data_IF_855498494363
#
_entry.id   IF_855498494363
#
_cell.length_a   1.000
_cell.length_b   1.000
_cell.length_c   1.000
_cell.angle_alpha   90.00
_cell.angle_beta   90.00
_cell.angle_gamma   90.00
#
_symmetry.space_group_name_H-M   'P 1'
#
loop_
_entity.id
_entity.type
_entity.pdbx_description
1 polymer ?
#
# COMPACT_ATOMS: atom_id res chain seq x y z
N UNK A 1 31.95 -3.10 -68.55
CA UNK A 1 30.92 -1.60 -67.71
C UNK A 1 30.46 -1.72 -65.97
N UNK A 2 31.54 -1.48 -65.44
CA UNK A 2 31.64 0.03 -64.54
C UNK A 2 30.81 -0.13 -63.45
N UNK A 3 31.33 -0.42 -62.53
CA UNK A 3 30.67 -0.08 -61.13
C UNK A 3 29.84 1.33 -60.35
N UNK A 4 28.57 1.09 -60.30
CA UNK A 4 28.12 2.72 -59.61
C UNK A 4 28.89 2.50 -58.34
N UNK A 5 29.28 4.13 -58.03
CA UNK A 5 29.25 4.29 -56.40
C UNK A 5 28.33 5.26 -56.59
N UNK A 6 27.50 4.82 -55.31
CA UNK A 6 26.95 5.57 -54.72
C UNK A 6 27.91 6.38 -53.38
N UNK A 7 27.51 7.94 -53.72
CA UNK A 7 28.14 8.41 -52.79
C UNK A 7 27.52 9.40 -51.61
N UNK A 8 27.91 9.20 -50.36
CA UNK A 8 27.99 9.32 -49.50
C UNK A 8 27.67 10.78 -48.80
N UNK A 9 26.66 11.59 -49.01
CA UNK A 9 26.36 12.81 -48.50
C UNK A 9 27.23 13.30 -46.96
N UNK A 10 28.13 13.76 -47.18
CA UNK A 10 28.67 14.72 -45.75
C UNK A 10 27.32 15.81 -44.96
N UNK A 11 27.18 15.15 -43.72
CA UNK A 11 26.26 16.22 -42.85
C UNK A 11 27.51 17.00 -41.93
N UNK A 12 27.36 18.00 -42.53
CA UNK A 12 28.19 18.94 -41.39
C UNK A 12 28.05 19.15 -39.72
N UNK A 13 28.82 18.72 -38.91
CA UNK A 13 29.08 18.80 -37.63
C UNK A 13 28.94 20.34 -37.23
N UNK A 14 27.51 21.12 -36.79
CA UNK A 14 27.72 22.05 -36.14
C UNK A 14 28.45 22.15 -34.68
N UNK A 15 29.63 22.58 -34.43
CA UNK A 15 30.05 22.53 -33.13
C UNK A 15 30.12 24.06 -32.71
N UNK A 16 28.59 23.81 -31.44
CA UNK A 16 28.12 25.03 -30.41
C UNK A 16 29.64 25.33 -29.85
N UNK A 17 30.09 26.77 -29.93
CA UNK A 17 31.08 26.99 -28.81
C UNK A 17 30.65 27.64 -28.06
N UNK A 18 30.62 27.18 -26.35
CA UNK A 18 29.91 27.58 -25.20
C UNK A 18 31.41 28.60 -25.02
N UNK A 19 30.77 30.02 -24.82
CA UNK A 19 31.50 30.92 -24.27
C UNK A 19 31.38 31.03 -22.67
N UNK A 20 32.88 31.04 -21.86
CA UNK A 20 32.84 31.02 -20.61
C UNK A 20 32.18 32.50 -19.61
N UNK A 21 31.09 31.77 -19.12
CA UNK A 21 30.57 33.01 -18.02
C UNK A 21 31.14 32.48 -16.51
N UNK A 22 31.84 33.76 -16.40
CA UNK A 22 32.62 33.95 -15.12
C UNK A 22 31.71 33.48 -14.03
N UNK A 23 31.29 32.66 -12.85
CA UNK A 23 30.69 32.46 -12.02
C UNK A 23 31.48 32.62 -11.06
N UNK A 24 30.68 34.11 -10.05
CA UNK A 24 31.55 34.38 -8.78
C UNK A 24 31.35 33.41 -8.09
N UNK A 25 32.77 32.45 -7.44
CA UNK A 25 32.75 32.02 -5.71
C UNK A 25 32.06 32.50 -4.67
N UNK A 26 30.89 32.07 -4.73
CA UNK A 26 30.52 33.18 -3.11
C UNK A 26 30.95 31.88 -1.96
N UNK A 27 32.12 32.23 -1.11
CA UNK A 27 32.62 31.20 -0.48
C UNK A 27 31.25 31.34 0.45
N UNK A 28 30.99 30.20 1.06
CA UNK A 28 29.80 30.33 1.95
C UNK A 28 30.65 29.44 3.11
N UNK A 29 31.12 30.69 4.66
CA UNK A 29 31.66 30.25 5.89
C UNK A 29 30.70 29.28 6.28
N UNK A 30 31.23 28.16 6.66
CA UNK A 30 30.61 27.00 7.66
C UNK A 30 30.76 27.61 9.12
N UNK A 31 29.20 27.59 9.72
CA UNK A 31 29.30 28.43 10.58
C UNK A 31 29.74 26.74 11.77
N UNK A 32 30.30 26.61 12.71
CA UNK A 32 30.52 25.56 13.56
C UNK A 32 29.27 25.00 14.42
N UNK A 33 28.88 23.92 14.13
CA UNK A 33 28.31 23.35 15.83
C UNK A 33 28.51 23.84 17.15
N UNK A 34 27.47 24.36 17.91
CA UNK A 34 27.80 24.94 19.30
C UNK A 34 27.56 22.79 19.86
N UNK A 35 28.28 23.00 20.45
CA UNK A 35 28.37 21.37 21.53
C UNK A 35 27.09 21.34 22.69
N UNK A 36 26.32 20.55 22.54
CA UNK A 36 25.61 19.63 23.16
C UNK A 36 25.72 19.44 24.91
N UNK A 37 24.74 20.20 25.40
CA UNK A 37 24.84 19.90 26.93
C UNK A 37 24.10 18.86 27.04
N UNK A 38 25.18 17.99 27.81
CA UNK A 38 24.68 17.01 28.59
C UNK A 38 23.79 16.73 29.29
N UNK A 39 22.22 16.50 29.52
CA UNK A 39 21.62 16.64 30.90
C UNK A 39 21.99 15.13 31.44
N UNK A 40 22.44 15.10 32.69
CA UNK A 40 22.33 14.10 33.20
C UNK A 40 21.40 13.90 33.87
N UNK A 41 20.51 12.97 33.90
CA UNK A 41 19.70 11.93 34.26
C UNK A 41 20.25 11.31 35.30
N UNK A 42 20.03 11.52 36.52
CA UNK A 42 19.87 11.37 37.75
C UNK A 42 18.91 10.12 37.91
N UNK A 43 19.39 8.69 38.06
CA UNK A 43 18.54 7.10 38.28
C UNK A 43 18.45 7.29 39.70
N UNK A 44 17.27 7.47 40.43
CA UNK A 44 17.08 6.54 41.37
C UNK A 44 16.16 5.31 41.96
N UNK A 45 17.30 4.47 42.63
CA UNK A 45 16.97 2.96 42.79
C UNK A 45 15.47 2.86 43.46
N UNK A 46 14.56 1.94 42.43
CA UNK A 46 13.22 1.47 42.91
C UNK A 46 13.62 0.76 43.73
N UNK A 47 13.18 0.60 45.35
CA UNK A 47 13.20 -0.23 46.53
C UNK A 47 12.61 -1.00 45.72
N UNK A 48 12.81 -3.03 45.68
CA UNK A 48 11.71 -3.73 46.01
C UNK A 48 11.13 -4.00 47.30
N UNK A 49 9.38 -4.07 47.18
CA UNK A 49 9.04 -4.96 48.28
C UNK A 49 7.82 -5.47 47.83
N UNK A 50 7.18 -6.95 48.02
CA UNK A 50 6.89 -8.21 47.07
C UNK A 50 5.24 -7.39 47.80
N UNK A 51 4.59 -8.03 46.89
CA UNK A 51 2.99 -8.75 46.66
C UNK A 51 2.47 -9.79 45.66
N UNK A 52 2.75 -10.98 45.85
CA UNK A 52 2.12 -12.17 45.35
C UNK A 52 0.74 -12.09 45.76
N UNK A 53 -0.53 -11.78 44.69
CA UNK A 53 -1.46 -12.27 44.85
C UNK A 53 -2.67 -11.69 44.02
N UNK A 54 -2.80 -12.40 42.40
CA UNK A 54 -3.78 -12.65 42.44
C UNK A 54 -3.65 -12.56 40.49
N UNK A 55 -3.09 -13.54 40.29
CA UNK A 55 -2.95 -14.79 39.23
C UNK A 55 -4.43 -15.34 38.02
N UNK A 56 -4.90 -14.85 38.61
CA UNK A 56 -6.38 -15.88 37.74
C UNK A 56 -7.72 -15.09 37.67
N UNK A 57 -7.46 -13.70 37.06
CA UNK A 57 -8.49 -13.35 36.69
C UNK A 57 -8.33 -12.14 35.20
N UNK A 58 -7.05 -12.43 34.65
CA UNK A 58 -6.79 -11.49 33.48
C UNK A 58 -7.46 -11.73 32.29
N UNK A 59 -8.14 -12.53 32.20
CA UNK A 59 -8.69 -13.79 31.00
C UNK A 59 -9.56 -13.39 30.07
N UNK A 60 -10.79 -12.03 30.61
CA UNK A 60 -11.87 -11.60 29.57
C UNK A 60 -12.34 -10.29 29.89
N UNK A 61 -10.92 -9.41 30.18
CA UNK A 61 -11.09 -7.85 30.37
C UNK A 61 -11.74 -7.63 28.90
N UNK A 62 -12.89 -6.72 28.26
CA UNK A 62 -13.36 -6.14 27.24
C UNK A 62 -12.42 -5.27 26.75
N UNK A 63 -11.76 -5.36 25.33
CA UNK A 63 -10.49 -4.64 24.72
C UNK A 63 -11.00 -3.32 25.26
N UNK A 64 -11.84 -2.45 25.72
CA UNK A 64 -12.28 -0.84 25.55
C UNK A 64 -11.50 -0.62 27.27
N UNK A 65 -11.63 -1.48 27.70
CA UNK A 65 -11.17 -1.73 28.99
C UNK A 65 -9.71 -1.43 29.41
N UNK A 66 -9.15 -2.28 28.45
CA UNK A 66 -7.68 -3.02 28.81
C UNK A 66 -7.39 -1.27 27.78
N UNK A 67 -7.54 -0.76 26.67
CA UNK A 67 -6.80 0.44 26.26
C UNK A 67 -6.89 1.29 27.17
N UNK A 68 -8.24 2.12 28.27
CA UNK A 68 -8.06 2.88 28.98
C UNK A 68 -7.01 2.87 30.15
N UNK A 69 -7.28 1.37 30.80
CA UNK A 69 -5.50 0.79 31.74
C UNK A 69 -4.36 1.44 31.15
N UNK A 70 -4.22 1.22 30.04
CA UNK A 70 -3.09 1.62 29.42
C UNK A 70 -2.86 2.61 29.30
N UNK A 71 -3.75 3.79 29.11
CA UNK A 71 -3.36 5.14 29.63
C UNK A 71 -4.24 5.75 28.50
N UNK A 72 -4.82 5.72 27.65
CA UNK A 72 -5.73 6.11 26.25
C UNK A 72 -6.65 6.94 27.03
N UNK A 73 -7.01 7.58 25.92
CA UNK A 73 -7.99 8.88 26.88
C UNK A 73 -9.70 8.35 26.62
N UNK A 74 -10.52 8.54 27.68
CA UNK A 74 -11.92 7.91 27.29
C UNK A 74 -12.83 8.49 25.80
N UNK A 75 -12.27 9.61 25.40
CA UNK A 75 -12.87 10.33 24.20
C UNK A 75 -12.04 9.37 23.02
N UNK A 76 -10.74 8.73 23.03
CA UNK A 76 -10.16 8.37 22.12
C UNK A 76 -10.78 6.43 21.91
N UNK A 77 -11.46 6.08 23.07
CA UNK A 77 -11.92 4.91 23.33
C UNK A 77 -13.30 4.39 23.12
N UNK A 78 -14.07 5.44 23.86
CA UNK A 78 -15.67 5.34 23.69
C UNK A 78 -16.14 6.35 22.87
N UNK A 79 -17.71 5.86 21.98
CA UNK A 79 -18.67 6.39 21.27
C UNK A 79 -18.64 5.55 19.69
N UNK A 80 -19.31 5.66 19.00
CA UNK A 80 -19.32 4.74 18.33
C UNK A 80 -18.27 4.32 16.93
N UNK A 81 -17.71 6.05 17.03
CA UNK A 81 -16.79 6.33 15.74
C UNK A 81 -15.43 5.97 16.31
N UNK A 82 -15.43 4.93 17.08
CA UNK A 82 -14.40 4.36 17.80
C UNK A 82 -14.41 2.40 17.84
N UNK A 83 -15.09 2.34 17.57
CA UNK A 83 -15.47 0.74 17.85
C UNK A 83 -14.78 -0.48 16.59
N UNK A 84 -13.82 0.44 15.69
CA UNK A 84 -13.33 0.23 14.06
C UNK A 84 -12.08 -0.22 14.89
N UNK A 85 -11.43 0.44 15.88
CA UNK A 85 -9.99 0.18 16.49
C UNK A 85 -9.78 -0.94 17.13
N UNK A 86 -11.20 -1.60 17.52
CA UNK A 86 -11.24 -3.02 18.38
C UNK A 86 -11.20 -4.23 17.74
N UNK A 87 -11.60 -3.69 15.98
CA UNK A 87 -12.23 -4.96 15.16
C UNK A 87 -10.60 -5.20 14.68
N UNK A 88 -10.97 -6.51 13.86
CA UNK A 88 -9.73 -6.55 12.82
C UNK A 88 -9.97 -5.38 11.22
N UNK A 89 -8.64 -4.90 10.76
CA UNK A 89 -7.92 -5.10 10.97
C UNK A 89 -6.57 -4.69 11.65
N UNK A 90 -7.94 -3.45 12.86
CA UNK A 90 -6.98 -2.74 13.78
C UNK A 90 -6.64 -3.12 15.40
N UNK A 91 -7.23 -4.17 15.70
CA UNK A 91 -7.35 -4.69 16.81
C UNK A 91 -5.93 -5.12 16.87
N UNK A 92 -5.24 -4.60 18.25
CA UNK A 92 -3.67 -5.37 18.58
C UNK A 92 -3.67 -6.69 19.05
N UNK A 93 -3.41 -7.28 18.54
CA UNK A 93 -2.99 -8.86 19.18
C UNK A 93 -1.62 -8.91 19.76
N UNK A 94 -2.08 -8.06 21.17
CA UNK A 94 -0.95 -8.19 22.19
C UNK A 94 -0.48 -9.79 22.46
N UNK A 95 0.21 -10.41 21.99
CA UNK A 95 0.44 -11.62 22.23
C UNK A 95 -0.45 -12.78 21.35
N UNK A 96 -0.58 -12.64 20.47
CA UNK A 96 -1.45 -13.99 20.04
C UNK A 96 -0.52 -15.19 19.77
N UNK A 97 -0.08 -15.90 20.41
CA UNK A 97 0.76 -17.13 19.97
C UNK A 97 0.92 -17.58 18.87
N UNK A 98 -0.99 -17.56 18.29
CA UNK A 98 -0.54 -18.15 16.92
C UNK A 98 -0.73 -17.11 15.47
N UNK A 99 -0.22 -16.22 15.72
CA UNK A 99 -0.67 -15.04 14.40
C UNK A 99 1.59 -15.32 14.47
N UNK A 100 1.40 -16.22 12.88
CA UNK A 100 2.57 -16.40 12.76
C UNK A 100 3.51 -15.49 11.48
N UNK A 101 3.96 -14.16 12.15
CA UNK A 101 4.59 -13.20 11.65
C UNK A 101 5.43 -13.62 10.40
N UNK A 102 5.26 -13.49 8.99
CA UNK A 102 5.61 -13.87 7.69
C UNK A 102 6.60 -12.40 6.87
N UNK A 103 6.07 -11.53 7.30
CA UNK A 103 6.45 -10.38 6.74
C UNK A 103 5.98 -9.29 7.57
N UNK A 104 7.13 -7.99 7.50
CA UNK A 104 7.17 -6.99 8.36
C UNK A 104 7.21 -5.82 7.41
N UNK A 105 6.39 -5.08 7.53
CA UNK A 105 5.75 -3.58 6.62
C UNK A 105 5.87 -2.61 7.51
N UNK A 106 5.82 -1.39 7.52
CA UNK A 106 5.52 0.11 8.11
C UNK A 106 5.38 1.33 6.98
N UNK A 107 5.43 1.99 7.80
CA UNK A 107 5.08 3.40 7.16
C UNK A 107 6.56 4.12 6.73
N UNK A 108 6.89 5.20 5.75
CA UNK A 108 8.36 5.83 5.86
C UNK A 108 9.32 6.49 7.02
N UNK A 109 8.19 7.05 8.05
CA UNK A 109 8.63 7.73 9.16
C UNK A 109 8.97 6.38 9.94
N UNK A 110 8.53 5.24 9.90
CA UNK A 110 8.23 4.02 10.97
C UNK A 110 7.65 4.41 12.11
N UNK A 111 6.72 5.59 12.05
CA UNK A 111 5.79 5.40 13.35
C UNK A 111 4.60 4.29 13.11
N UNK A 112 4.03 3.90 11.86
CA UNK A 112 3.43 2.68 11.70
C UNK A 112 4.37 1.45 11.36
N UNK A 113 3.79 0.49 12.24
CA UNK A 113 5.13 -0.80 11.35
C UNK A 113 3.43 -2.03 12.12
N UNK A 114 3.97 -2.81 11.44
CA UNK A 114 2.85 -4.20 10.97
C UNK A 114 3.38 -5.35 10.83
N UNK A 115 2.60 -6.36 10.98
CA UNK A 115 3.28 -8.17 10.63
C UNK A 115 2.11 -8.33 9.63
N UNK A 116 2.58 -9.24 8.96
CA UNK A 116 1.33 -10.10 7.61
C UNK A 116 1.54 -11.84 8.30
N UNK A 117 0.61 -12.39 8.21
CA UNK A 117 0.37 -14.18 8.54
C UNK A 117 0.43 -14.90 7.05
N UNK A 118 0.14 -14.26 6.03
CA UNK A 118 0.03 -15.21 5.13
C UNK A 118 1.10 -14.73 4.19
N UNK A 119 1.83 -16.19 3.84
CA UNK A 119 2.89 -16.26 3.02
C UNK A 119 2.45 -15.88 1.10
N UNK A 120 1.40 -16.21 0.89
CA UNK A 120 1.10 -15.41 -0.66
C UNK A 120 -0.32 -14.33 -0.36
N UNK A 121 -0.63 -13.22 -1.26
CA UNK A 121 -1.32 -12.45 -0.83
C UNK A 121 -2.63 -13.49 -1.85
N UNK A 122 -3.91 -13.46 -1.27
CA UNK A 122 -5.06 -14.09 -2.39
C UNK A 122 -5.18 -13.53 -3.46
N UNK A 123 -4.84 -12.39 -4.40
CA UNK A 123 -4.23 -11.59 -5.14
C UNK A 123 -3.41 -10.35 -5.47
N UNK A 124 -3.00 -10.23 -6.44
CA UNK A 124 -2.32 -8.59 -6.27
C UNK A 124 -2.54 -7.82 -7.54
N UNK A 125 -2.82 -6.88 -7.78
CA UNK A 125 -3.23 -5.95 -9.07
C UNK A 125 -2.36 -4.75 -9.74
N UNK A 126 -2.57 -4.40 -10.74
CA UNK A 126 -2.54 -3.13 -10.65
C UNK A 126 -3.41 -2.30 -11.20
N UNK A 127 -4.30 -1.08 -10.40
CA UNK A 127 -4.83 -0.33 -11.11
C UNK A 127 -4.65 1.14 -11.52
N UNK A 128 -5.12 1.50 -12.76
CA UNK A 128 -4.80 2.28 -13.18
C UNK A 128 -5.78 3.70 -12.89
N UNK A 129 -6.85 3.40 -12.25
CA UNK A 129 -8.06 4.53 -12.18
C UNK A 129 -7.41 6.12 -11.76
N UNK A 130 -7.79 6.95 -12.15
CA UNK A 130 -7.59 8.14 -12.57
C UNK A 130 -7.60 8.35 -10.57
N UNK A 131 -8.50 7.91 -9.91
CA UNK A 131 -8.22 8.34 -7.86
C UNK A 131 -7.07 7.74 -7.96
N UNK A 132 -6.53 6.47 -7.60
CA UNK A 132 -5.59 5.45 -7.17
C UNK A 132 -4.12 6.15 -7.83
N UNK A 133 -4.38 6.74 -9.19
CA UNK A 133 -3.10 7.43 -10.04
C UNK A 133 -2.91 8.66 -9.13
N UNK A 134 -3.88 9.87 -8.76
CA UNK A 134 -3.73 10.81 -7.57
C UNK A 134 -3.07 10.92 -6.28
N UNK A 135 -4.17 9.64 -5.68
CA UNK A 135 -3.74 9.28 -4.67
C UNK A 135 -2.49 8.85 -4.07
N UNK A 136 -2.00 8.01 -5.28
CA UNK A 136 -0.28 7.31 -5.22
C UNK A 136 0.47 8.35 -5.19
N UNK A 137 0.10 9.32 -6.18
CA UNK A 137 1.35 10.03 -7.02
C UNK A 137 1.78 9.46 -8.14
N UNK A 138 1.07 8.27 -8.89
CA UNK A 138 2.02 7.18 -9.22
C UNK A 138 1.28 6.88 -10.35
N UNK A 139 1.70 6.31 -11.38
CA UNK A 139 1.03 5.66 -12.46
C UNK A 139 0.52 4.58 -13.02
N UNK A 140 0.39 4.50 -11.47
CA UNK A 140 -0.51 3.09 -10.69
C UNK A 140 -0.81 2.68 -9.83
N UNK A 141 -1.21 2.05 -8.83
CA UNK A 141 -1.93 1.67 -7.59
C UNK A 141 -1.42 0.05 -7.34
N UNK A 142 -0.06 -0.56 -6.89
CA UNK A 142 -0.21 -1.92 -6.52
C UNK A 142 -0.31 -1.85 -5.23
N UNK A 143 -1.26 -3.54 -5.53
CA UNK A 143 -2.13 -3.61 -4.34
C UNK A 143 -2.42 -4.94 -4.39
N UNK A 144 -1.56 -5.90 -3.05
CA UNK A 144 -2.22 -7.01 -2.69
C UNK A 144 -3.15 -7.28 -1.64
N UNK A 145 -3.95 -8.06 -2.36
CA UNK A 145 -5.42 -8.65 -1.57
C UNK A 145 -5.23 -9.44 -0.41
N UNK A 146 -5.43 -9.23 0.86
CA UNK A 146 -5.25 -10.20 2.08
C UNK A 146 -6.64 -9.65 3.00
N UNK A 147 -7.20 -11.06 3.69
CA UNK A 147 -8.09 -11.00 4.70
C UNK A 147 -8.01 -9.98 5.67
N UNK A 148 -8.88 -9.17 6.49
CA UNK A 148 -8.32 -8.33 7.87
C UNK A 148 -7.54 -9.13 8.75
N UNK A 149 -7.91 -10.25 9.01
CA UNK A 149 -6.82 -11.17 10.22
C UNK A 149 -5.84 -11.54 9.78
N UNK A 150 -5.20 -11.12 8.45
CA UNK A 150 -3.81 -11.51 7.87
C UNK A 150 -2.83 -10.57 8.11
N UNK A 151 -3.04 -9.23 8.90
CA UNK A 151 -2.47 -7.98 9.19
C UNK A 151 -2.64 -7.96 10.50
N UNK A 152 -1.13 -7.39 11.58
CA UNK A 152 -1.27 -7.36 12.66
C UNK A 152 -0.63 -6.08 12.71
N UNK A 153 -1.08 -5.07 13.41
CA UNK A 153 0.15 -3.50 13.77
C UNK A 153 0.56 -3.77 15.19
N UNK A 154 2.04 -3.65 14.99
CA UNK A 154 2.70 -3.91 16.05
C UNK A 154 3.01 -2.44 17.00
N UNK A 155 2.74 -1.29 16.06
CA UNK A 155 2.74 -0.11 16.52
C UNK A 155 2.18 1.31 15.88
N UNK A 156 1.82 2.35 16.13
CA UNK A 156 1.07 3.52 15.50
C UNK A 156 0.29 2.94 14.76
N UNK A 157 -1.03 2.29 15.24
CA UNK A 157 -2.26 1.78 14.38
C UNK A 157 -2.75 3.13 14.84
N UNK A 158 -3.11 3.85 16.05
CA UNK A 158 -4.08 5.24 16.09
C UNK A 158 -2.52 6.37 15.61
N UNK A 159 -1.62 6.65 14.86
CA UNK A 159 -0.97 7.03 14.29
C UNK A 159 -1.87 7.08 12.19
N UNK A 160 -2.43 6.48 12.11
CA UNK A 160 -3.26 6.12 10.55
C UNK A 160 -4.27 7.06 10.95
N UNK A 161 -4.40 7.29 9.27
CA UNK A 161 -5.44 8.57 8.98
C UNK A 161 -6.36 8.09 7.60
N UNK A 162 -7.31 8.18 7.70
CA UNK A 162 -8.76 7.83 6.31
C UNK A 162 -8.93 9.13 5.57
N UNK A 163 -9.20 8.34 4.46
CA UNK A 163 -9.45 8.90 3.71
C UNK A 163 -10.55 8.14 2.06
N UNK A 164 -11.96 8.39 2.59
CA UNK A 164 -13.11 8.48 1.60
C UNK A 164 -12.73 9.01 0.45
N UNK A 165 -12.75 8.56 -0.38
CA UNK A 165 -12.67 9.03 -2.34
C UNK A 165 -13.58 9.50 -2.63
N UNK A 166 -15.03 8.84 -2.20
CA UNK A 166 -16.25 9.51 -2.89
C UNK A 166 -16.53 10.28 -2.88
N UNK A 167 -17.03 10.61 -1.10
CA UNK A 167 -16.87 11.86 -0.13
C UNK A 167 -15.99 12.80 -0.08
N UNK A 168 -15.05 11.99 -0.27
CA UNK A 168 -13.69 13.04 -0.33
C UNK A 168 -13.65 13.61 1.51
N UNK A 169 -13.91 13.02 2.72
CA UNK A 169 -14.01 13.49 3.67
C UNK A 169 -12.79 12.10 4.56
N UNK A 170 -12.28 12.49 5.38
CA UNK A 170 -11.40 12.17 6.41
C UNK A 170 -11.96 10.95 7.28
N UNK A 171 -13.38 10.78 6.84
CA UNK A 171 -14.22 9.81 8.00
C UNK A 171 -13.56 8.60 7.60
N UNK A 172 -13.81 7.45 8.55
CA UNK A 172 -13.52 5.93 8.45
C UNK A 172 -14.97 5.29 7.93
N UNK A 173 -15.28 5.77 6.45
CA UNK A 173 -16.29 5.05 5.65
C UNK A 173 -15.99 3.87 4.51
N UNK A 174 -16.37 2.87 5.15
CA UNK A 174 -15.52 1.73 4.06
C UNK A 174 -16.46 1.96 2.60
N UNK A 175 -15.92 1.49 1.67
CA UNK A 175 -14.49 1.77 1.28
C UNK A 175 -13.60 2.66 1.56
N UNK A 176 -12.40 2.54 2.35
CA UNK A 176 -11.46 4.27 2.34
C UNK A 176 -9.97 3.78 2.45
N UNK A 177 -9.06 5.23 2.24
CA UNK A 177 -7.58 4.64 1.80
C UNK A 177 -7.26 4.73 3.34
N UNK A 178 -6.27 4.36 3.42
CA UNK A 178 -5.44 4.02 5.40
C UNK A 178 -3.79 4.60 4.52
N UNK A 179 -3.61 5.43 5.36
CA UNK A 179 -2.21 6.15 5.47
C UNK A 179 -1.76 5.96 6.86
N UNK A 180 -0.29 6.72 6.83
CA UNK A 180 0.84 7.33 8.01
C UNK A 180 0.24 8.73 8.15
N UNK A 181 -0.75 9.21 9.26
CA UNK A 181 -1.19 10.82 9.62
C UNK A 181 0.23 11.52 9.78
N UNK A 182 1.32 11.17 10.14
CA UNK A 182 2.60 11.74 9.96
C UNK A 182 2.92 12.03 8.48
N UNK A 183 3.80 11.00 8.16
CA UNK A 183 4.03 10.88 7.13
C UNK A 183 3.38 10.79 5.35
N UNK A 184 2.27 10.24 5.36
CA UNK A 184 1.38 10.35 4.52
C UNK A 184 1.38 9.07 3.64
N UNK A 185 2.75 8.57 4.16
CA UNK A 185 2.72 7.13 3.30
C UNK A 185 1.35 6.03 3.10
N UNK A 186 0.66 5.83 2.18
CA UNK A 186 -0.22 5.74 1.65
C UNK A 186 -0.36 3.36 2.39
N UNK A 187 -1.04 3.06 3.38
CA UNK A 187 -0.32 2.03 3.28
C UNK A 187 -1.36 0.91 2.67
N UNK A 188 -2.87 0.83 2.93
CA UNK A 188 -3.80 0.12 2.46
C UNK A 188 -5.00 0.69 2.05
N UNK A 189 -5.82 0.00 1.00
CA UNK A 189 -7.39 0.36 0.95
C UNK A 189 -7.75 -0.49 2.24
N UNK A 190 -9.10 0.10 3.17
CA UNK A 190 -9.84 -1.19 3.95
C UNK A 190 -11.16 -1.41 2.58
N UNK A 191 -11.18 -2.26 2.80
CA UNK A 191 -12.42 -2.97 2.14
C UNK A 191 -13.40 -3.21 3.43
N UNK A 192 -14.77 -3.61 2.65
CA UNK A 192 -15.97 -4.43 3.75
C UNK A 192 -15.12 -5.77 4.93
N UNK A 193 -14.25 -6.31 3.78
CA UNK A 193 -13.90 -8.09 4.12
C UNK A 193 -12.68 -8.15 4.08
N UNK A 194 -12.43 -7.35 3.12
CA UNK A 194 -10.46 -7.60 3.04
C UNK A 194 -9.57 -6.23 2.78
N UNK A 195 -8.38 -6.25 2.69
CA UNK A 195 -7.75 -5.34 2.44
C UNK A 195 -6.64 -5.64 1.77
N UNK A 196 -6.54 -4.41 0.75
CA UNK A 196 -5.50 -3.85 -0.30
C UNK A 196 -4.32 -3.34 0.09
N UNK A 197 -3.61 -3.94 0.55
CA UNK A 197 -2.46 -3.82 1.19
C UNK A 197 -0.88 -3.18 0.13
N UNK A 198 -0.60 -2.33 0.16
CA UNK A 198 0.65 -1.99 -0.64
C UNK A 198 2.16 -2.75 -0.91
N UNK A 199 2.15 -3.68 -1.44
CA UNK A 199 3.79 -4.52 -1.51
C UNK A 199 5.15 -3.01 -1.48
N UNK A 200 5.44 -2.34 -1.60
CA UNK A 200 5.99 -1.87 -1.60
C UNK A 200 6.72 -1.26 -0.27
N UNK A 201 5.74 -1.40 0.81
CA UNK A 201 5.75 -1.28 2.54
C UNK A 201 6.48 -2.70 2.43
N UNK A 202 6.79 -3.25 2.27
CA UNK A 202 7.15 -5.04 2.84
C UNK A 202 8.34 -4.72 2.89
N UNK A 203 9.09 -5.42 3.55
CA UNK A 203 10.85 -6.12 3.70
C UNK A 203 10.48 -7.47 3.48
N UNK A 204 11.32 -7.54 1.60
CA UNK A 204 11.81 -8.84 1.56
C UNK A 204 13.18 -9.12 1.96
N UNK A 205 13.40 -10.75 2.03
CA UNK A 205 14.63 -11.21 2.13
C UNK A 205 14.82 -11.86 1.21
N UNK A 206 14.01 -12.32 -0.05
CA UNK A 206 14.40 -12.83 -1.34
C UNK A 206 13.68 -12.55 -2.28
N UNK A 207 14.50 -12.59 -3.57
CA UNK A 207 13.24 -11.97 -4.85
C UNK A 207 12.19 -13.21 -5.11
N UNK A 208 12.21 -14.65 -4.47
CA UNK A 208 11.22 -14.96 -4.52
C UNK A 208 10.01 -14.98 -3.65
N UNK A 209 10.67 -13.96 -2.13
CA UNK A 209 9.65 -13.98 -1.74
C UNK A 209 8.65 -12.58 -2.10
N UNK A 210 9.46 -11.89 -2.90
CA UNK A 210 8.72 -10.61 -3.96
C UNK A 210 8.14 -11.01 -4.96
N UNK A 211 8.71 -11.87 -5.43
CA UNK A 211 7.59 -12.57 -6.66
C UNK A 211 6.34 -13.10 -6.30
N UNK A 212 6.11 -13.57 -5.36
CA UNK A 212 4.66 -13.81 -4.70
C UNK A 212 3.77 -12.89 -4.82
N UNK A 213 3.78 -11.55 -4.24
CA UNK A 213 3.30 -10.45 -4.77
C UNK A 213 3.35 -9.50 -5.83
N UNK A 214 3.80 -10.12 -6.64
CA UNK A 214 4.01 -9.59 -8.39
C UNK A 214 2.22 -9.83 -9.01
N UNK A 215 1.60 -8.60 -9.27
CA UNK A 215 0.84 -8.54 -9.76
C UNK A 215 0.22 -9.24 -11.01
N UNK A 216 -0.95 -9.77 -11.10
CA UNK A 216 -1.82 -10.89 -11.87
C UNK A 216 -2.22 -10.57 -12.83
N UNK A 217 -2.63 -8.68 -12.92
CA UNK A 217 -3.57 -8.40 -14.20
C UNK A 217 -3.04 -6.94 -13.86
N UNK A 218 -3.98 -5.97 -15.12
CA UNK A 218 -3.72 -4.72 -14.75
C UNK A 218 -5.45 -4.17 -14.92
N UNK A 219 -6.08 -3.52 -13.90
CA UNK A 219 -7.44 -3.04 -13.78
C UNK A 219 -7.27 -1.58 -14.44
N UNK A 220 -8.36 -1.30 -14.44
CA UNK A 220 -9.25 0.22 -15.56
C UNK A 220 -7.92 0.63 -16.29
N UNK A 221 -7.06 -0.39 -16.87
CA UNK A 221 -5.84 0.14 -17.87
C UNK A 221 -6.00 1.04 -18.96
N UNK A 222 -7.38 1.23 -19.60
CA UNK A 222 -7.90 2.34 -20.15
C UNK A 222 -7.52 4.13 -19.44
N UNK A 223 -7.21 4.06 -18.52
CA UNK A 223 -6.60 4.65 -17.80
C UNK A 223 -5.06 5.37 -17.68
N UNK A 224 -4.41 4.35 -18.00
CA UNK A 224 -3.16 4.14 -17.84
C UNK A 224 -2.28 5.68 -18.24
N UNK A 225 -1.38 6.29 -17.92
CA UNK A 225 -0.47 6.86 -18.42
C UNK A 225 0.57 6.95 -19.24
N UNK A 226 0.90 6.14 -19.10
CA UNK A 226 1.91 5.18 -19.46
C UNK A 226 1.84 3.77 -19.97
N UNK A 227 2.05 3.02 -21.16
CA UNK A 227 1.78 1.90 -21.62
C UNK A 227 2.92 0.76 -21.01
N UNK A 228 2.21 -0.52 -20.16
CA UNK A 228 3.35 -1.35 -19.71
C UNK A 228 3.35 -2.55 -20.39
N UNK A 229 4.62 -2.70 -21.31
CA UNK A 229 4.42 -4.24 -22.01
C UNK A 229 5.08 -5.10 -21.37
N UNK A 230 4.64 -5.85 -20.19
CA UNK A 230 4.63 -6.85 -19.17
C UNK A 230 3.96 -8.28 -19.51
N UNK A 231 3.28 -8.42 -20.50
CA UNK A 231 2.24 -9.59 -20.93
C UNK A 231 1.48 -9.99 -20.17
N UNK A 232 1.07 -8.72 -19.46
CA UNK A 232 -0.20 -9.34 -18.36
C UNK A 232 -1.49 -8.98 -18.84
N UNK A 233 -2.41 -9.65 -18.74
CA UNK A 233 -3.95 -9.16 -18.74
C UNK A 233 -4.12 -7.86 -18.42
N UNK A 234 -4.85 -7.32 -19.28
CA UNK A 234 -5.39 -5.71 -19.18
C UNK A 234 -6.94 -5.31 -19.15
N UNK A 235 -7.44 -5.11 -17.90
CA UNK A 235 -8.61 -5.35 -17.97
C UNK A 235 -9.47 -3.83 -18.30
N UNK A 236 -10.24 -3.48 -19.28
CA UNK A 236 -10.92 -2.19 -19.04
C UNK A 236 -12.05 -1.55 -17.93
N UNK A 237 -11.82 -2.59 -17.21
CA UNK A 237 -12.79 -2.17 -15.64
C UNK A 237 -12.30 -3.30 -14.53
N UNK A 238 -13.09 -3.56 -13.85
CA UNK A 238 -12.72 -5.05 -12.97
C UNK A 238 -12.12 -6.26 -13.26
N UNK A 239 -11.42 -6.53 -12.72
CA UNK A 239 -10.84 -8.27 -13.80
C UNK A 239 -11.68 -9.32 -13.45
N UNK A 240 -12.34 -9.70 -14.37
CA UNK A 240 -13.27 -10.83 -14.35
C UNK A 240 -14.41 -10.39 -15.51
N UNK A 241 -14.84 -8.98 -14.69
CA UNK A 241 -15.64 -8.05 -14.89
C UNK A 241 -16.01 -7.23 -16.15
N UNK A 242 -15.04 -7.24 -16.70
CA UNK A 242 -14.96 -6.13 -18.09
C UNK A 242 -14.29 -6.99 -18.93
N UNK A 243 -14.00 -5.95 -20.29
CA UNK A 243 -13.46 -6.65 -21.66
C UNK A 243 -11.72 -6.69 -20.81
N UNK A 244 -10.97 -7.59 -22.08
CA UNK A 244 -9.75 -7.36 -22.35
C UNK A 244 -9.39 -6.29 -23.47
N UNK A 245 -8.39 -5.94 -23.09
CA UNK A 245 -7.33 -4.85 -24.23
C UNK A 245 -6.31 -5.80 -25.18
N UNK A 246 -6.67 -5.10 -26.03
CA UNK A 246 -5.71 -5.87 -27.35
C UNK A 246 -3.95 -6.15 -26.92
N UNK A 247 -3.36 -5.51 -25.97
CA UNK A 247 -2.34 -5.35 -25.09
C UNK A 247 -2.31 -6.86 -24.59
N UNK A 248 -3.44 -7.41 -24.11
CA UNK A 248 -3.46 -8.73 -23.13
C UNK A 248 -2.98 -9.58 -24.01
N UNK A 249 -2.83 -10.61 -23.58
CA UNK A 249 -2.02 -12.19 -23.69
C UNK A 249 -3.24 -12.34 -24.87
N UNK A 250 -3.12 -12.78 -25.88
CA UNK A 250 -3.94 -12.98 -27.36
C UNK A 250 -5.02 -14.26 -26.68
N UNK A 251 -4.35 -15.23 -26.62
CA UNK A 251 -5.30 -16.17 -26.14
C UNK A 251 -6.44 -16.07 -25.17
N UNK A 252 -6.09 -15.18 -24.05
CA UNK A 252 -7.56 -14.75 -22.98
C UNK A 252 -7.60 -13.69 -23.17
N UNK A 253 -7.90 -13.06 -24.48
CA UNK A 253 -8.93 -11.89 -25.17
C UNK A 253 -9.99 -13.07 -25.66
N UNK A 254 -9.55 -13.80 -26.72
CA UNK A 254 -10.48 -14.81 -27.41
C UNK A 254 -11.18 -15.82 -26.19
N UNK A 255 -10.25 -16.15 -25.36
CA UNK A 255 -10.81 -16.71 -24.16
C UNK A 255 -12.33 -15.62 -23.78
N UNK A 256 -11.95 -14.54 -22.95
CA UNK A 256 -12.71 -13.76 -22.48
C UNK A 256 -14.02 -13.18 -23.48
N UNK A 257 -13.74 -12.87 -24.84
CA UNK A 257 -14.99 -13.14 -25.88
C UNK A 257 -15.74 -13.74 -25.92
N UNK A 258 -15.31 -15.25 -26.24
CA UNK A 258 -16.54 -16.62 -26.05
C UNK A 258 -16.86 -16.38 -24.75
N UNK A 259 -16.38 -16.00 -23.31
CA UNK A 259 -16.61 -16.40 -22.40
C UNK A 259 -18.21 -14.99 -22.10
N UNK A 260 -17.86 -14.01 -22.42
CA UNK A 260 -18.94 -12.52 -22.94
C UNK A 260 -19.96 -13.64 -23.72
N UNK A 261 -19.72 -13.71 -25.10
CA UNK A 261 -21.32 -14.14 -26.02
C UNK A 261 -22.08 -15.25 -25.44
N UNK A 262 -21.22 -16.13 -24.42
CA UNK A 262 -22.06 -17.67 -23.39
C UNK A 262 -22.79 -17.06 -22.60
N UNK A 263 -22.58 -15.98 -21.75
CA UNK A 263 -22.76 -14.92 -20.87
C UNK A 263 -24.35 -14.25 -21.60
N UNK A 264 -24.14 -13.32 -22.80
CA UNK A 264 -25.46 -12.91 -23.37
C UNK A 264 -26.45 -13.79 -24.09
N UNK A 265 -25.80 -15.01 -24.63
CA UNK A 265 -26.87 -15.65 -25.02
C UNK A 265 -27.56 -17.20 -23.71
N UNK A 266 -27.01 -16.65 -22.54
CA UNK A 266 -27.82 -17.32 -21.86
C UNK A 266 -28.53 -16.45 -20.51
N UNK A 267 -28.32 -15.11 -20.75
CA UNK A 267 -29.20 -13.96 -20.10
C UNK A 267 -30.56 -13.84 -20.98
N UNK A 268 -30.26 -13.77 -22.67
CA UNK A 268 -31.34 -13.82 -23.38
C UNK A 268 -32.23 -15.16 -23.37
N UNK A 269 -31.85 -16.29 -22.23
CA UNK A 269 -32.94 -17.27 -22.61
C UNK A 269 -33.37 -17.25 -21.02
N UNK A 270 -32.81 -16.84 -20.28
CA UNK A 270 -33.17 -16.68 -18.84
C UNK A 270 -34.57 -15.20 -18.84
N UNK A 271 -34.24 -13.87 -20.11
CA UNK A 271 -35.92 -13.24 -20.14
C UNK A 271 -36.54 -14.03 -21.01
N UNK A 272 -36.39 -14.34 -21.69
CA UNK A 272 -37.48 -15.45 -22.51
C UNK A 272 -38.36 -16.67 -21.55
N UNK A 273 -38.11 -16.77 -20.32
CA UNK A 273 -38.57 -17.47 -19.30
C UNK A 273 -39.45 -17.23 -18.32
N UNK A 274 -39.22 -15.64 -18.26
CA UNK A 274 -40.05 -14.98 -17.52
C UNK A 274 -40.92 -14.53 -18.36
#
# INVERSE_FOLDING_TARGET
>A
MSASTVRIGSLLSHTLKASPTTFARRSYRLQEASPFLSNQVRYRPFSHSPRMASHLEEQDKDPKSKALEQGSKSHEVEGEHNEWKFREPYKVHENDPNFKALYEGGCHCGRVKYQLSREKPLDAKFCHCSTCQVIHGAPFQWAAIFHKGDINFTHGHHELGWYDSQEKTTKHKLPCKVSCAYCRTPIMDEGRNMILLFPTLLKFKSKEEKDRFMPTCHMFYGKRITDIPDGLPKWTGINGESELIEDSPPELVRKRKKEIEEEEQNGKKEQKKE
#
